data_IF_114425255331
#
_entry.id   IF_114425255331
#
_cell.length_a   1.000
_cell.length_b   1.000
_cell.length_c   1.000
_cell.angle_alpha   90.00
_cell.angle_beta   90.00
_cell.angle_gamma   90.00
#
_symmetry.space_group_name_H-M   'P 1'
#
loop_
_entity.id
_entity.type
_entity.pdbx_description
1 polymer ?
#
# COMPACT_ATOMS: atom_id res chain seq x y z
N UNK A 1 1.22 11.24 29.59
CA UNK A 1 2.41 10.05 29.44
C UNK A 1 2.70 9.62 28.53
N UNK A 2 3.87 9.53 27.81
CA UNK A 2 3.88 8.82 26.61
C UNK A 2 3.37 7.22 26.88
N UNK A 3 2.23 6.67 25.79
CA UNK A 3 1.76 5.31 25.81
C UNK A 3 2.39 4.25 24.94
N UNK A 4 2.67 4.41 23.79
CA UNK A 4 3.92 4.02 22.64
C UNK A 4 5.05 4.37 22.25
N UNK A 5 5.68 3.74 21.42
CA UNK A 5 6.47 4.58 20.50
C UNK A 5 6.48 3.97 19.17
N UNK A 6 6.38 4.88 18.16
CA UNK A 6 6.63 4.32 16.61
C UNK A 6 7.86 4.54 16.45
N UNK A 7 8.64 3.34 16.22
CA UNK A 7 9.72 3.09 15.22
C UNK A 7 9.82 3.23 13.58
N UNK A 8 10.17 4.28 13.17
CA UNK A 8 10.11 4.26 11.57
C UNK A 8 11.56 4.35 10.91
N UNK A 9 11.65 3.97 9.87
CA UNK A 9 13.24 4.67 9.58
C UNK A 9 13.33 5.34 8.62
N UNK A 10 14.28 6.27 8.77
CA UNK A 10 14.32 7.56 7.88
C UNK A 10 13.61 8.78 8.41
N UNK A 11 13.30 9.24 7.25
CA UNK A 11 12.14 10.12 7.21
C UNK A 11 10.54 9.43 7.06
N UNK A 12 9.83 9.71 7.63
CA UNK A 12 8.67 9.34 8.12
C UNK A 12 7.22 10.12 7.13
N UNK A 13 7.93 11.35 6.21
CA UNK A 13 6.78 12.01 5.53
C UNK A 13 7.29 11.51 4.30
N UNK A 14 7.98 10.38 4.08
CA UNK A 14 8.15 9.94 2.53
C UNK A 14 6.65 9.62 2.05
N UNK A 15 6.82 9.85 0.55
CA UNK A 15 5.05 9.76 -0.14
C UNK A 15 5.73 8.41 -0.77
N UNK A 16 5.54 7.27 0.04
CA UNK A 16 5.43 6.14 -0.37
C UNK A 16 3.56 5.32 0.58
N UNK A 17 2.70 4.75 0.05
CA UNK A 17 1.83 3.70 0.97
C UNK A 17 2.27 3.71 2.23
N UNK A 18 3.32 3.08 2.24
CA UNK A 18 3.81 2.22 3.80
C UNK A 18 3.57 3.58 4.62
N UNK A 19 4.51 4.55 4.03
CA UNK A 19 5.33 5.99 5.12
C UNK A 19 3.86 6.84 5.13
N UNK A 20 3.17 6.92 4.09
CA UNK A 20 2.00 7.68 4.35
C UNK A 20 0.80 6.89 5.49
N UNK A 21 0.52 5.71 5.22
CA UNK A 21 -0.26 4.74 6.15
C UNK A 21 0.14 5.03 7.94
N UNK A 22 1.93 5.09 8.03
CA UNK A 22 2.58 4.96 9.66
C UNK A 22 2.18 6.59 9.89
N UNK A 23 2.88 7.54 9.19
CA UNK A 23 2.21 8.88 9.15
C UNK A 23 1.15 9.33 9.73
N UNK A 24 0.36 9.29 8.65
CA UNK A 24 -1.13 9.03 9.37
C UNK A 24 -1.58 8.16 10.89
N UNK A 25 -1.02 7.17 10.77
CA UNK A 25 -1.62 6.56 12.23
C UNK A 25 -1.05 7.24 13.20
N UNK A 26 0.33 7.35 13.49
CA UNK A 26 0.76 8.39 14.31
C UNK A 26 0.35 9.47 14.93
N UNK A 27 -0.15 10.03 13.84
CA UNK A 27 -0.79 12.18 13.94
C UNK A 27 -2.26 11.30 15.01
N UNK A 28 -3.01 10.17 14.09
CA UNK A 28 -4.49 9.89 15.03
C UNK A 28 -4.12 9.22 16.21
N UNK A 29 -3.15 8.53 16.36
CA UNK A 29 -3.10 8.00 17.53
C UNK A 29 -3.08 8.84 18.99
N UNK A 30 -2.10 10.24 18.53
CA UNK A 30 -1.80 11.13 19.26
C UNK A 30 -3.30 12.12 18.74
N UNK A 31 -3.99 12.35 18.55
CA UNK A 31 -5.05 13.18 18.05
C UNK A 31 -6.13 12.51 19.12
N UNK A 32 -6.69 10.89 19.30
CA UNK A 32 -7.18 10.19 19.69
C UNK A 32 -6.35 10.23 21.87
N UNK A 33 -5.21 11.02 21.90
CA UNK A 33 -4.81 10.96 23.56
C UNK A 33 -3.77 9.55 23.68
N UNK A 34 -4.07 8.79 22.41
CA UNK A 34 -2.97 8.43 22.94
C UNK A 34 -1.67 8.20 22.47
N UNK A 35 -0.79 9.32 23.34
CA UNK A 35 0.77 9.64 23.60
C UNK A 35 1.77 8.86 22.78
N UNK A 36 1.91 8.95 21.38
CA UNK A 36 2.73 7.97 20.85
C UNK A 36 3.71 9.08 20.25
N UNK A 37 5.38 9.06 20.84
CA UNK A 37 6.65 9.34 20.02
C UNK A 37 6.83 8.40 18.65
N UNK A 38 7.35 9.41 17.75
CA UNK A 38 8.33 8.92 16.91
C UNK A 38 9.89 8.39 17.12
N UNK A 39 10.07 7.70 16.73
CA UNK A 39 11.20 7.28 17.24
C UNK A 39 12.38 6.58 16.24
N UNK A 40 13.38 7.34 15.49
CA UNK A 40 13.58 7.68 14.05
C UNK A 40 14.26 6.08 14.46
N UNK A 41 14.80 5.78 13.10
CA UNK A 41 15.84 4.30 12.94
C UNK A 41 16.72 4.74 11.93
N UNK A 42 17.83 4.08 11.52
CA UNK A 42 18.52 4.23 10.36
C UNK A 42 17.53 4.05 9.47
N UNK A 43 18.15 4.84 7.83
CA UNK A 43 17.14 4.77 6.92
C UNK A 43 17.83 3.62 5.60
N UNK A 44 19.01 2.78 6.47
CA UNK A 44 19.75 1.61 5.19
C UNK A 44 18.21 0.30 4.97
N UNK A 45 17.27 0.48 6.16
CA UNK A 45 16.50 -0.61 5.77
C UNK A 45 15.41 -0.79 4.49
N UNK A 46 15.52 -2.01 3.81
CA UNK A 46 15.88 -3.10 4.56
C UNK A 46 16.77 -4.25 4.08
N UNK A 47 17.82 -3.26 3.63
CA UNK A 47 19.20 -3.70 3.75
C UNK A 47 20.22 -3.03 4.47
N UNK A 48 20.01 -3.20 6.00
CA UNK A 48 20.88 -2.42 6.74
C UNK A 48 22.21 -2.79 7.14
N UNK A 49 23.17 -1.75 7.08
CA UNK A 49 24.60 -2.46 7.58
C UNK A 49 24.79 -2.70 8.74
N UNK A 50 25.87 -3.30 9.23
CA UNK A 50 26.01 -3.92 10.92
C UNK A 50 25.95 -3.01 11.37
N UNK A 51 26.51 -1.97 11.31
CA UNK A 51 26.25 -0.50 12.26
C UNK A 51 24.86 0.23 12.34
N UNK A 52 24.27 0.22 11.31
CA UNK A 52 23.11 0.44 11.46
C UNK A 52 21.91 -0.70 11.95
N UNK A 53 22.19 -1.79 11.68
CA UNK A 53 22.18 -2.92 12.68
C UNK A 53 21.79 -2.92 14.71
N UNK A 54 23.46 -2.91 14.52
CA UNK A 54 23.35 -2.36 15.73
C UNK A 54 23.03 -1.47 16.36
N UNK A 55 22.97 -0.47 16.17
CA UNK A 55 22.52 1.05 15.94
C UNK A 55 20.87 1.42 16.40
N UNK A 56 20.41 0.31 15.40
CA UNK A 56 18.89 0.09 15.60
C UNK A 56 18.71 -1.03 16.84
N UNK A 57 19.35 -1.40 17.01
CA UNK A 57 19.06 -2.94 17.91
C UNK A 57 19.20 -2.22 19.53
N UNK A 58 20.28 -0.88 19.86
CA UNK A 58 21.12 -0.30 20.80
C UNK A 58 19.47 0.81 21.04
N UNK A 59 18.76 1.68 20.12
CA UNK A 59 17.93 2.07 20.15
C UNK A 59 16.41 1.19 20.69
N UNK A 60 16.03 0.38 20.36
CA UNK A 60 15.07 -0.64 20.78
C UNK A 60 15.12 -1.09 22.40
N UNK A 61 16.88 -1.81 22.47
CA UNK A 61 16.84 -2.03 23.81
C UNK A 61 16.61 -0.66 24.88
N UNK A 62 16.80 0.30 24.67
CA UNK A 62 17.32 1.42 25.48
C UNK A 62 15.16 2.25 25.95
N UNK A 63 14.38 1.47 24.95
CA UNK A 63 12.63 1.96 25.12
C UNK A 63 12.56 0.83 26.59
N UNK A 64 11.94 1.76 27.26
CA UNK A 64 11.01 1.20 28.50
C UNK A 64 10.54 -0.32 28.59
N UNK A 65 10.85 -1.38 29.42
CA UNK A 65 10.27 -2.45 29.06
C UNK A 65 8.58 -2.63 29.52
N UNK A 66 7.90 -1.42 30.06
CA UNK A 66 6.28 -1.21 30.22
C UNK A 66 5.56 -0.74 28.84
N UNK A 67 7.14 -0.02 28.04
CA UNK A 67 6.44 0.93 26.67
C UNK A 67 5.90 0.05 25.26
N UNK A 68 4.70 -0.11 25.17
CA UNK A 68 5.28 -0.75 23.60
C UNK A 68 5.73 -0.10 22.42
N UNK A 69 6.26 -1.06 21.79
CA UNK A 69 6.93 -0.24 20.49
C UNK A 69 6.26 -0.93 19.38
N UNK A 70 5.54 0.25 18.05
CA UNK A 70 5.33 -0.52 16.83
C UNK A 70 6.70 -0.14 16.20
N UNK A 71 6.93 -1.54 15.63
CA UNK A 71 8.53 -1.34 14.72
C UNK A 71 7.68 -1.28 12.95
N UNK A 72 7.93 -0.39 12.03
CA UNK A 72 8.13 -0.89 10.59
C UNK A 72 8.08 -1.79 9.96
N UNK A 73 7.47 -1.95 9.27
CA UNK A 73 7.67 -3.57 8.59
C UNK A 73 8.94 -3.76 7.87
N UNK A 74 9.26 -2.66 7.31
CA UNK A 74 10.92 -2.91 6.74
C UNK A 74 11.72 -3.57 7.25
N UNK A 75 12.05 -2.72 8.67
CA UNK A 75 12.69 -2.78 9.98
C UNK A 75 12.80 -3.83 10.59
N UNK A 76 11.10 -4.53 10.35
CA UNK A 76 10.69 -5.65 11.53
C UNK A 76 11.01 -7.43 10.18
N UNK A 77 10.76 -6.98 9.59
CA UNK A 77 11.09 -7.89 8.05
C UNK A 77 12.84 -8.27 8.16
N UNK A 78 13.77 -7.38 8.64
CA UNK A 78 15.30 -7.32 8.20
C UNK A 78 16.15 -7.78 9.53
N UNK A 79 15.45 -7.18 10.21
CA UNK A 79 16.42 -7.02 12.07
C UNK A 79 16.80 -8.20 12.06
N UNK A 80 17.66 -8.51 12.68
CA UNK A 80 18.34 -9.84 13.18
C UNK A 80 17.58 -10.41 14.17
N UNK A 81 16.81 -11.47 14.10
CA UNK A 81 16.02 -11.68 15.07
C UNK A 81 16.40 -12.35 16.49
N UNK A 82 17.97 -12.41 16.64
CA UNK A 82 18.70 -12.58 17.90
C UNK A 82 18.71 -11.57 18.59
N UNK A 83 18.83 -10.42 18.40
CA UNK A 83 19.04 -9.11 18.59
C UNK A 83 17.75 -8.92 18.95
N UNK A 84 16.25 -8.56 18.15
CA UNK A 84 15.47 -8.45 18.66
C UNK A 84 14.81 -9.03 19.76
N UNK A 85 15.19 -10.50 19.97
CA UNK A 85 14.88 -11.43 21.27
C UNK A 85 15.49 -10.72 22.43
N UNK A 86 16.41 -9.71 22.64
CA UNK A 86 17.21 -8.91 23.23
C UNK A 86 16.04 -7.61 23.92
N UNK A 87 15.30 -7.35 23.30
CA UNK A 87 14.57 -5.96 23.81
C UNK A 87 12.94 -6.45 24.53
N UNK A 88 13.15 -5.61 25.39
CA UNK A 88 12.44 -5.62 26.23
C UNK A 88 10.87 -5.32 26.62
N UNK A 89 11.07 -4.17 25.52
CA UNK A 89 9.87 -3.63 25.26
C UNK A 89 8.89 -4.38 25.00
N UNK A 90 7.50 -4.87 24.44
CA UNK A 90 6.35 -5.74 23.83
C UNK A 90 6.45 -4.69 22.26
N UNK A 91 7.06 -5.42 20.93
CA UNK A 91 6.95 -5.38 20.01
C UNK A 91 5.92 -5.45 19.14
N UNK A 92 5.25 -4.58 19.04
CA UNK A 92 4.21 -4.84 17.59
C UNK A 92 4.98 -4.54 16.26
N UNK A 93 4.90 -5.51 15.56
CA UNK A 93 5.48 -5.43 14.39
C UNK A 93 4.14 -4.86 13.45
N UNK A 94 4.42 -3.84 12.58
CA UNK A 94 3.65 -3.63 11.69
C UNK A 94 3.69 -3.83 10.45
N UNK A 95 3.12 -5.16 9.76
CA UNK A 95 3.63 -5.33 8.60
C UNK A 95 2.64 -5.27 7.34
N UNK A 96 3.18 -4.59 6.34
CA UNK A 96 1.86 -4.02 5.12
C UNK A 96 1.89 -5.07 4.52
N UNK A 97 3.16 -5.70 4.24
CA UNK A 97 3.42 -7.19 3.00
C UNK A 97 4.99 -7.76 3.67
N UNK A 98 4.87 -8.69 3.77
CA UNK A 98 6.20 -9.67 4.23
C UNK A 98 7.16 -9.58 2.96
N UNK A 99 7.74 -8.86 3.88
CA UNK A 99 9.66 -8.45 2.20
C UNK A 99 9.89 -9.82 1.40
N UNK A 100 9.73 -10.80 2.22
CA UNK A 100 10.30 -11.82 1.70
C UNK A 100 9.45 -12.60 0.01
N UNK A 101 8.28 -11.86 -0.07
CA UNK A 101 7.08 -11.90 -1.24
C UNK A 101 7.00 -10.73 -1.81
N UNK A 102 7.77 -9.43 -1.89
CA UNK A 102 7.95 -8.72 -2.72
C UNK A 102 8.78 -9.09 -4.29
N UNK A 103 7.93 -8.49 -4.92
CA UNK A 103 8.71 -9.16 -6.71
C UNK A 103 9.95 -8.38 -7.19
N UNK A 104 10.25 -8.82 -8.01
CA UNK A 104 12.08 -8.52 -8.37
C UNK A 104 13.10 -8.82 -7.69
N UNK A 105 12.97 -9.61 -6.21
CA UNK A 105 13.53 -10.43 -5.36
C UNK A 105 14.37 -11.25 -6.13
N UNK A 106 15.51 -11.58 -6.00
CA UNK A 106 16.20 -12.91 -6.27
C UNK A 106 15.77 -14.23 -5.47
N UNK A 107 15.83 -15.41 -5.52
CA UNK A 107 15.36 -16.64 -5.01
C UNK A 107 16.09 -16.50 -3.85
N UNK A 108 17.69 -16.12 -3.88
CA UNK A 108 17.78 -16.45 -2.35
C UNK A 108 17.61 -14.99 -1.39
N UNK A 109 18.16 -14.03 -1.71
CA UNK A 109 17.03 -12.78 -1.19
C UNK A 109 15.74 -13.02 -0.28
N UNK A 110 15.13 -13.72 -1.72
CA UNK A 110 13.76 -13.62 -1.34
C UNK A 110 13.31 -14.92 0.17
N UNK A 111 14.40 -15.92 0.18
CA UNK A 111 14.32 -17.18 1.23
C UNK A 111 14.76 -16.65 2.34
N UNK A 112 15.59 -15.69 2.20
CA UNK A 112 16.77 -15.32 3.33
C UNK A 112 15.43 -14.27 4.20
N UNK A 113 14.87 -13.27 3.73
CA UNK A 113 13.60 -12.29 4.34
C UNK A 113 12.64 -13.44 4.88
N UNK A 114 12.13 -14.35 3.78
CA UNK A 114 11.13 -15.10 4.15
C UNK A 114 11.34 -16.10 5.97
N UNK A 115 12.59 -16.06 5.43
CA UNK A 115 13.32 -17.02 6.75
C UNK A 115 13.68 -16.31 8.07
N UNK A 116 14.12 -14.83 7.72
CA UNK A 116 14.28 -14.05 8.77
C UNK A 116 13.22 -13.43 9.39
N UNK A 117 12.03 -12.89 8.38
CA UNK A 117 10.54 -12.08 8.96
C UNK A 117 9.94 -13.30 9.95
N UNK A 118 10.04 -14.67 9.16
CA UNK A 118 9.24 -15.73 10.57
C UNK A 118 10.52 -15.79 11.65
N UNK A 119 11.32 -15.80 11.31
CA UNK A 119 12.13 -15.69 13.14
C UNK A 119 11.99 -14.79 13.69
N UNK A 120 12.11 -13.41 13.18
CA UNK A 120 11.67 -12.21 14.12
C UNK A 120 10.12 -12.52 14.55
N UNK A 121 9.12 -12.72 13.97
CA UNK A 121 7.42 -13.25 14.55
C UNK A 121 7.58 -13.38 15.38
N UNK A 122 8.59 -14.66 15.99
CA UNK A 122 8.30 -15.21 17.00
C UNK A 122 8.54 -14.60 18.62
N UNK A 123 9.45 -13.30 18.48
CA UNK A 123 9.67 -12.34 19.03
C UNK A 123 8.64 -11.11 19.03
N UNK A 124 7.38 -11.25 18.26
CA UNK A 124 6.60 -10.43 18.25
C UNK A 124 5.54 -10.09 19.45
N UNK A 125 5.49 -9.57 19.92
CA UNK A 125 3.89 -9.38 21.27
C UNK A 125 2.88 -9.46 20.64
N UNK A 126 2.26 -8.58 19.44
CA UNK A 126 1.50 -8.75 18.44
C UNK A 126 1.95 -7.66 16.79
N UNK A 127 1.02 -8.32 16.33
CA UNK A 127 1.21 -7.94 14.69
C UNK A 127 0.14 -7.22 14.33
N UNK A 128 0.40 -5.89 13.15
CA UNK A 128 -0.83 -5.59 13.37
C UNK A 128 -0.55 -5.16 11.05
N UNK A 129 -1.75 -5.65 10.98
CA UNK A 129 -1.81 -5.67 9.17
C UNK A 129 -2.70 -5.09 8.62
N UNK A 130 -2.57 -4.34 7.31
CA UNK A 130 -3.20 -3.63 6.23
C UNK A 130 -4.47 -4.08 6.09
N UNK A 131 -4.72 -5.37 5.94
CA UNK A 131 -5.52 -6.49 4.91
C UNK A 131 -5.69 -7.76 5.73
N UNK A 132 -7.36 -8.05 5.21
CA UNK A 132 -7.17 -9.45 5.55
C UNK A 132 -6.29 -11.07 4.89
N UNK A 133 -6.20 -10.24 3.55
CA UNK A 133 -5.30 -10.72 3.11
C UNK A 133 -3.41 -11.24 3.81
N UNK A 134 -2.85 -9.95 3.93
CA UNK A 134 -1.67 -10.01 4.90
C UNK A 134 -2.07 -10.91 6.02
N UNK A 135 -3.08 -10.65 6.52
CA UNK A 135 -2.73 -11.74 7.52
C UNK A 135 -3.02 -13.37 7.44
N UNK A 136 -4.17 -13.41 6.75
CA UNK A 136 -4.03 -14.70 5.68
C UNK A 136 -2.50 -15.42 5.67
N UNK A 137 -1.76 -14.63 4.85
CA UNK A 137 -0.57 -15.14 4.19
C UNK A 137 0.62 -15.22 5.88
N UNK A 138 -0.09 -14.45 6.38
CA UNK A 138 1.02 -14.42 7.74
C UNK A 138 0.70 -15.45 8.85
N UNK A 139 -0.56 -15.91 9.05
CA UNK A 139 -0.89 -17.02 9.38
C UNK A 139 -0.33 -18.34 8.50
N UNK A 140 -0.77 -18.53 6.98
CA UNK A 140 -0.45 -19.65 6.39
C UNK A 140 0.95 -19.92 5.97
N UNK A 141 1.85 -18.93 6.33
CA UNK A 141 3.31 -19.07 5.24
C UNK A 141 3.99 -19.18 6.78
N UNK A 142 4.27 -18.33 7.77
CA UNK A 142 4.66 -17.56 8.50
C UNK A 142 3.94 -18.14 10.29
N UNK A 143 3.56 -18.97 10.15
CA UNK A 143 3.10 -19.47 11.46
C UNK A 143 2.49 -19.02 12.74
N UNK A 144 1.80 -17.67 12.13
CA UNK A 144 1.78 -16.54 13.64
C UNK A 144 0.01 -16.88 13.77
N UNK A 145 -0.12 -17.34 14.94
CA UNK A 145 -1.18 -17.35 15.02
C UNK A 145 -2.42 -16.02 15.33
N UNK A 146 -4.09 -16.73 14.51
CA UNK A 146 -4.75 -15.35 14.25
C UNK A 146 -4.69 -14.57 15.33
N UNK A 147 -5.08 -15.03 16.30
CA UNK A 147 -5.50 -14.42 17.47
C UNK A 147 -4.31 -13.42 18.32
N UNK A 148 -3.54 -13.46 17.09
CA UNK A 148 -1.96 -12.22 17.71
C UNK A 148 -1.90 -11.31 16.58
N UNK A 149 -2.90 -11.45 15.46
CA UNK A 149 -2.88 -10.56 14.28
C UNK A 149 -4.03 -9.70 14.72
N UNK A 150 -4.20 -8.37 14.54
CA UNK A 150 -5.00 -7.15 14.02
C UNK A 150 -4.60 -6.47 12.89
N UNK A 151 -6.04 -6.62 11.63
CA UNK A 151 -6.20 -6.19 10.55
C UNK A 151 -6.73 -4.24 11.27
N UNK A 152 -5.87 -3.49 10.64
CA UNK A 152 -6.37 -2.37 10.80
C UNK A 152 -6.33 -1.37 9.44
N UNK A 153 -7.15 -1.35 8.75
CA UNK A 153 -7.25 -1.38 7.40
C UNK A 153 -6.70 -0.05 7.11
N UNK A 154 -6.36 1.07 6.42
CA UNK A 154 -6.19 2.49 5.77
C UNK A 154 -7.57 3.40 6.08
N UNK A 155 -7.54 4.39 6.46
CA UNK A 155 -8.16 5.14 6.71
C UNK A 155 -8.91 6.13 5.42
N UNK A 156 -9.86 6.32 5.17
CA UNK A 156 -10.01 7.68 4.11
C UNK A 156 -10.94 8.89 4.48
N UNK A 157 -10.77 10.04 4.35
CA UNK A 157 -11.71 11.04 4.72
C UNK A 157 -13.10 10.71 4.10
N UNK A 158 -13.86 11.06 5.50
CA UNK A 158 -15.77 10.97 4.79
C UNK A 158 -15.92 12.36 3.86
N UNK A 159 -15.99 11.83 2.87
CA UNK A 159 -16.20 13.28 2.05
C UNK A 159 -16.63 13.18 0.95
N UNK A 160 -17.87 13.71 0.46
CA UNK A 160 -18.58 14.12 -0.64
C UNK A 160 -17.81 14.11 -1.86
N UNK A 161 -16.77 13.97 -2.71
CA UNK A 161 -15.70 14.56 -3.65
C UNK A 161 -16.76 14.29 -5.00
N UNK A 162 -16.97 15.58 -6.11
CA UNK A 162 -17.11 16.01 -7.14
C UNK A 162 -16.76 15.24 -8.21
N UNK A 163 -16.85 14.34 -8.75
CA UNK A 163 -16.88 14.01 -10.19
C UNK A 163 -16.87 15.26 -11.54
N UNK A 164 -16.27 15.63 -11.98
CA UNK A 164 -16.02 16.15 -13.33
C UNK A 164 -15.49 15.45 -14.56
N UNK A 165 -15.71 14.02 -15.19
CA UNK A 165 -14.98 13.43 -15.97
C UNK A 165 -14.82 14.71 -17.23
N UNK A 166 -13.62 14.24 -17.88
CA UNK A 166 -13.12 15.33 -19.28
C UNK A 166 -13.82 14.88 -20.57
N UNK A 167 -13.61 15.12 -21.87
CA UNK A 167 -13.71 14.34 -22.72
C UNK A 167 -12.43 14.77 -23.92
N UNK A 168 -11.96 13.73 -24.69
CA UNK A 168 -11.96 12.70 -24.18
C UNK A 168 -12.01 11.64 -22.94
N UNK A 169 -12.63 10.57 -22.46
CA UNK A 169 -12.48 9.95 -21.28
C UNK A 169 -11.23 9.82 -20.78
N UNK A 170 -10.75 10.21 -19.45
CA UNK A 170 -9.40 10.08 -18.70
C UNK A 170 -9.25 8.40 -17.85
N UNK A 171 -8.56 8.03 -18.62
CA UNK A 171 -8.13 6.57 -17.77
C UNK A 171 -6.56 7.10 -16.72
N UNK A 172 -6.93 6.98 -15.39
CA UNK A 172 -5.47 7.27 -14.39
C UNK A 172 -5.48 6.43 -13.90
N UNK A 173 -3.57 6.28 -13.70
CA UNK A 173 -3.20 5.46 -13.34
C UNK A 173 -2.27 5.90 -11.83
N UNK A 174 -2.04 5.77 -10.86
CA UNK A 174 -1.74 5.73 -9.27
C UNK A 174 -1.42 5.13 -8.78
N UNK A 175 0.48 5.23 -9.00
CA UNK A 175 1.70 4.12 -8.19
C UNK A 175 3.03 4.73 -8.63
N UNK A 176 3.96 4.19 -7.69
CA UNK A 176 5.36 4.52 -8.32
C UNK A 176 5.72 3.90 -9.82
N UNK A 177 6.29 4.16 -10.40
CA UNK A 177 7.07 3.63 -11.37
C UNK A 177 7.85 2.23 -11.21
N UNK A 178 6.68 1.18 -10.73
CA UNK A 178 8.12 0.38 -9.97
C UNK A 178 7.28 -1.17 -11.18
N UNK A 179 8.07 -2.36 -11.07
CA UNK A 179 7.81 -3.50 -11.59
C UNK A 179 5.97 -4.21 -11.81
N UNK A 180 6.16 -4.50 -9.99
CA UNK A 180 4.63 -4.65 -9.11
C UNK A 180 3.51 -3.72 -10.02
N UNK A 181 3.73 -2.82 -10.25
CA UNK A 181 2.81 -1.82 -10.24
C UNK A 181 1.95 -1.78 -11.81
N UNK A 182 3.11 -2.51 -12.49
CA UNK A 182 2.03 -3.39 -13.90
C UNK A 182 1.73 -2.11 -15.22
N UNK A 183 2.89 -0.83 -14.93
CA UNK A 183 2.27 -0.11 -16.15
C UNK A 183 2.84 -0.57 -17.22
N UNK A 184 3.73 -1.49 -17.62
CA UNK A 184 4.44 -2.35 -18.92
C UNK A 184 2.94 -2.97 -19.40
N UNK A 185 2.03 -3.42 -19.09
CA UNK A 185 1.08 -4.15 -19.00
C UNK A 185 -0.46 -3.30 -19.36
N UNK A 186 -0.27 -1.87 -18.38
CA UNK A 186 -1.38 -0.75 -18.76
C UNK A 186 -1.21 -0.66 -20.40
N UNK A 187 0.29 -0.47 -20.80
CA UNK A 187 0.54 0.78 -21.95
C UNK A 187 0.12 -0.23 -22.92
N UNK A 188 0.88 -1.58 -22.98
CA UNK A 188 0.36 -2.74 -23.65
C UNK A 188 -0.94 -3.18 -24.14
N UNK A 189 -2.43 -2.85 -22.96
CA UNK A 189 -3.83 -3.09 -22.91
C UNK A 189 -3.78 -1.49 -23.90
N UNK A 190 -3.67 -1.06 -23.14
CA UNK A 190 -4.06 1.15 -24.17
C UNK A 190 -3.72 1.16 -25.38
N UNK A 191 -2.18 0.00 -25.96
CA UNK A 191 -2.20 0.12 -27.64
C UNK A 191 -3.10 -0.89 -28.32
N UNK A 192 -3.52 -1.62 -27.40
CA UNK A 192 -5.22 -2.69 -28.39
C UNK A 192 -6.41 -1.50 -28.76
N UNK A 193 -6.21 -0.27 -27.85
CA UNK A 193 -7.66 0.28 -27.95
C UNK A 193 -7.56 1.73 -28.70
N UNK A 194 -6.51 1.81 -29.84
CA UNK A 194 -6.58 3.19 -30.28
C UNK A 194 -7.40 3.43 -31.56
N UNK A 195 -8.63 2.28 -31.59
CA UNK A 195 -9.32 2.86 -32.43
C UNK A 195 -10.87 3.72 -31.68
N UNK A 196 -10.65 3.95 -30.05
CA UNK A 196 -11.38 4.66 -29.27
C UNK A 196 -10.80 6.03 -28.91
N UNK A 197 -11.19 6.61 -28.37
CA UNK A 197 -11.20 8.09 -28.06
C UNK A 197 -11.32 8.13 -26.80
N UNK A 198 -9.91 7.99 -26.42
CA UNK A 198 -9.28 8.10 -24.63
C UNK A 198 -8.22 9.03 -24.61
N UNK A 199 -8.15 9.52 -23.13
CA UNK A 199 -7.03 9.48 -22.79
C UNK A 199 -6.32 9.48 -21.76
N UNK A 200 -4.95 9.18 -21.38
CA UNK A 200 -4.53 8.45 -20.42
C UNK A 200 -3.12 9.25 -19.03
N UNK A 201 -3.32 9.37 -17.85
CA UNK A 201 -2.14 9.77 -17.24
C UNK A 201 -2.08 8.78 -16.25
N UNK A 202 -0.61 8.93 -16.19
CA UNK A 202 0.26 7.41 -15.01
C UNK A 202 0.75 8.76 -13.80
N UNK A 203 0.44 8.76 -13.49
CA UNK A 203 1.17 9.52 -11.70
C UNK A 203 1.76 8.92 -11.14
N UNK A 204 3.37 9.07 -10.81
CA UNK A 204 4.11 8.42 -10.12
C UNK A 204 5.85 8.72 -10.15
N UNK A 205 6.63 8.87 -9.53
CA UNK A 205 8.03 8.88 -9.74
C UNK A 205 8.54 8.06 -9.91
N UNK A 206 9.78 7.44 -10.33
CA UNK A 206 10.22 6.48 -10.19
C UNK A 206 10.83 5.59 -9.41
N UNK A 207 10.57 4.21 -9.66
CA UNK A 207 11.32 3.75 -7.94
C UNK A 207 12.43 3.03 -8.42
N UNK A 208 13.00 2.75 -9.90
CA UNK A 208 14.01 2.67 -10.78
C UNK A 208 13.47 2.88 -11.98
N UNK A 209 14.82 3.80 -12.51
CA UNK A 209 15.06 4.86 -13.45
C UNK A 209 15.45 3.95 -14.75
N UNK A 210 15.77 2.71 -14.61
CA UNK A 210 16.06 1.56 -15.91
C UNK A 210 14.47 1.32 -16.08
N UNK A 211 13.88 1.04 -15.30
CA UNK A 211 12.33 0.09 -15.27
C UNK A 211 11.52 1.83 -16.46
N UNK A 212 11.68 2.93 -15.77
CA UNK A 212 10.80 4.04 -16.09
C UNK A 212 11.54 4.54 -17.56
N UNK A 213 12.32 4.15 -17.86
CA UNK A 213 12.81 4.34 -19.36
C UNK A 213 12.42 3.27 -20.10
N UNK A 214 12.33 2.53 -19.87
CA UNK A 214 11.73 0.95 -20.55
C UNK A 214 10.49 1.46 -20.92
N UNK A 215 9.51 2.04 -19.39
CA UNK A 215 8.28 2.68 -20.22
C UNK A 215 8.05 3.49 -20.77
N UNK A 216 8.69 4.67 -20.96
CA UNK A 216 8.40 5.82 -22.03
C UNK A 216 8.97 4.86 -23.02
N UNK A 217 9.99 4.32 -23.31
CA UNK A 217 10.17 3.95 -24.34
C UNK A 217 9.06 2.93 -25.12
N UNK A 218 8.37 2.08 -24.09
CA UNK A 218 7.39 1.34 -24.56
C UNK A 218 5.46 2.43 -25.29
N UNK A 219 6.13 3.05 -24.80
CA UNK A 219 4.56 3.88 -24.58
C UNK A 219 4.74 4.72 -26.16
N UNK A 220 6.30 5.34 -26.36
CA UNK A 220 6.98 5.51 -28.01
C UNK A 220 6.54 5.11 -28.62
N UNK A 221 7.31 3.64 -29.05
CA UNK A 221 6.83 2.43 -29.46
C UNK A 221 5.51 1.90 -29.93
N UNK A 222 5.13 1.96 -29.06
CA UNK A 222 2.95 1.76 -28.95
C UNK A 222 2.53 2.72 -29.32
N UNK A 223 3.11 4.19 -30.15
CA UNK A 223 2.16 4.99 -30.72
C UNK A 223 1.44 5.53 -29.84
N UNK A 224 1.72 5.81 -28.52
CA UNK A 224 0.46 6.27 -27.45
C UNK A 224 0.63 7.80 -27.24
N UNK A 225 2.30 8.90 -27.61
CA UNK A 225 2.66 9.72 -27.04
C UNK A 225 2.02 11.14 -27.39
N UNK A 226 0.92 11.21 -27.88
CA UNK A 226 -0.22 12.10 -27.52
C UNK A 226 -1.67 12.08 -27.54
N UNK A 227 -1.64 10.37 -26.22
CA UNK A 227 -2.68 10.36 -25.40
C UNK A 227 -2.40 9.80 -24.45
N UNK A 228 -1.13 8.78 -24.21
CA UNK A 228 -0.70 8.89 -22.46
C UNK A 228 0.74 9.71 -22.14
N UNK A 229 0.60 10.46 -20.98
CA UNK A 229 1.42 11.16 -20.27
C UNK A 229 1.51 10.82 -19.01
N UNK A 230 3.02 10.77 -18.69
CA UNK A 230 3.40 10.29 -17.24
C UNK A 230 3.95 11.83 -16.39
N UNK A 231 3.21 11.90 -15.49
CA UNK A 231 2.86 13.35 -15.12
C UNK A 231 4.21 13.39 -13.65
N UNK A 232 4.88 12.26 -13.40
CA UNK A 232 5.64 12.64 -12.50
C UNK A 232 5.09 12.41 -11.12
N UNK A 233 5.85 12.79 -10.16
CA UNK A 233 4.90 13.53 -8.63
C UNK A 233 4.21 14.32 -8.71
N UNK A 234 2.97 14.56 -7.92
CA UNK A 234 2.10 15.60 -8.26
C UNK A 234 1.92 16.28 -6.72
N UNK A 235 1.51 17.36 -6.73
CA UNK A 235 0.91 17.71 -5.31
C UNK A 235 -0.49 16.99 -5.04
N UNK A 236 -1.04 17.02 -3.47
CA UNK A 236 -2.32 16.56 -3.06
C UNK A 236 -3.27 17.26 -4.07
N UNK A 237 -3.40 18.47 -4.10
CA UNK A 237 -4.41 19.37 -5.00
C UNK A 237 -4.51 18.62 -6.35
N UNK A 238 -3.54 18.44 -7.13
CA UNK A 238 -3.10 17.78 -8.47
C UNK A 238 -3.89 16.72 -8.86
N UNK A 239 -3.28 15.89 -7.69
CA UNK A 239 -4.09 14.43 -7.97
C UNK A 239 -5.22 14.46 -7.21
N UNK A 240 -6.08 14.87 -6.90
CA UNK A 240 -7.28 14.93 -6.43
C UNK A 240 -8.40 15.61 -7.25
N UNK A 241 -7.72 16.56 -8.27
CA UNK A 241 -8.26 16.93 -9.57
C UNK A 241 -8.14 15.65 -10.55
N UNK A 242 -6.74 15.35 -11.13
CA UNK A 242 -6.92 14.09 -11.46
C UNK A 242 -7.94 13.17 -11.36
N UNK A 243 -8.29 12.86 -9.93
CA UNK A 243 -9.38 11.96 -9.72
C UNK A 243 -10.31 12.54 -10.17
N UNK A 244 -10.88 13.89 -9.73
CA UNK A 244 -12.25 13.69 -10.13
C UNK A 244 -12.36 14.42 -11.96
N UNK A 245 -11.53 14.57 -12.39
CA UNK A 245 -11.40 14.61 -13.81
C UNK A 245 -11.32 12.98 -14.54
N UNK A 246 -11.07 12.14 -13.88
CA UNK A 246 -11.02 10.83 -14.65
C UNK A 246 -12.55 9.91 -14.81
N UNK A 247 -12.26 9.11 -16.04
CA UNK A 247 -13.79 8.78 -16.14
C UNK A 247 -13.49 6.87 -15.19
N UNK A 248 -12.55 6.41 -15.87
CA UNK A 248 -11.46 5.32 -15.22
C UNK A 248 -10.50 4.95 -14.31
N UNK A 249 -10.42 4.60 -13.51
CA UNK A 249 -9.34 4.14 -12.96
C UNK A 249 -8.91 2.96 -12.94
N UNK A 250 -7.58 2.74 -13.54
CA UNK A 250 -6.89 1.17 -14.18
C UNK A 250 -5.13 1.46 -13.17
N UNK A 251 -5.36 0.22 -12.80
CA UNK A 251 -3.83 -0.60 -11.84
C UNK A 251 -3.84 -1.57 -12.29
N UNK A 252 -2.94 -1.85 -13.41
CA UNK A 252 -2.39 -3.61 -13.84
C UNK A 252 -1.93 -4.16 -13.01
N UNK A 253 -1.72 -3.52 -11.37
CA UNK A 253 -0.78 -4.31 -10.76
C UNK A 253 -0.45 -5.68 -10.90
N UNK A 254 0.42 -6.61 -9.85
CA UNK A 254 1.21 -7.83 -9.82
C UNK A 254 1.36 -8.25 -8.35
N UNK A 255 0.91 -7.46 -7.67
CA UNK A 255 0.73 -7.15 -6.19
C UNK A 255 -0.05 -6.10 -5.59
N UNK A 256 -0.59 -6.12 -4.57
CA UNK A 256 -1.15 -4.73 -3.24
C UNK A 256 -1.30 -5.82 -2.26
N UNK A 257 -0.49 -5.07 -1.08
CA UNK A 257 -0.75 -5.50 0.46
C UNK A 257 -2.19 -5.01 0.74
N UNK A 258 -2.52 -3.85 0.56
CA UNK A 258 -4.15 -3.13 0.51
C UNK A 258 -4.36 -2.38 -0.79
N UNK A 259 -3.72 -1.81 -1.79
CA UNK A 259 -3.84 -0.87 -2.77
C UNK A 259 -4.44 0.63 -2.30
N UNK A 260 -4.19 0.95 -1.33
CA UNK A 260 -4.52 2.50 -1.10
C UNK A 260 -5.12 3.28 -2.40
N UNK A 261 -4.88 3.62 -3.35
CA UNK A 261 -5.17 4.31 -4.57
C UNK A 261 -6.43 3.73 -5.63
N UNK A 262 -6.32 2.08 -5.18
CA UNK A 262 -8.11 1.70 -5.36
C UNK A 262 -9.00 2.27 -4.35
N UNK A 263 -8.93 2.67 -3.79
CA UNK A 263 -10.15 3.00 -2.69
C UNK A 263 -10.19 4.59 -2.35
N UNK A 264 -8.72 5.41 -2.74
CA UNK A 264 -8.62 6.62 -3.51
C UNK A 264 -9.81 6.71 -4.21
N UNK A 265 -9.33 6.25 -5.99
CA UNK A 265 -10.17 6.34 -6.92
C UNK A 265 -11.95 5.62 -6.57
N UNK A 266 -12.02 4.85 -5.37
CA UNK A 266 -13.31 4.67 -5.35
C UNK A 266 -14.45 5.93 -4.42
N UNK A 267 -13.63 6.77 -3.91
CA UNK A 267 -14.07 7.67 -3.12
C UNK A 267 -14.60 8.97 -4.16
N UNK A 268 -13.58 8.90 -5.44
CA UNK A 268 -14.77 9.70 -6.79
C UNK A 268 -15.63 9.28 -7.39
N UNK A 269 -15.25 7.73 -7.39
CA UNK A 269 -16.97 7.25 -7.39
C UNK A 269 -16.02 6.59 -9.15
N UNK A 270 -15.12 6.16 -9.62
CA UNK A 270 -14.53 5.58 -10.33
C UNK A 270 -14.32 4.07 -10.24
N UNK A 271 -15.32 3.84 -11.92
CA UNK A 271 -15.08 2.16 -12.02
C UNK A 271 -13.29 1.75 -11.77
N UNK A 272 -13.33 0.52 -11.37
CA UNK A 272 -11.54 0.46 -11.39
C UNK A 272 -11.60 -0.66 -12.29
N UNK A 273 -10.64 -0.53 -12.88
CA UNK A 273 -9.39 -1.74 -13.59
C UNK A 273 -8.60 -2.27 -12.85
N UNK A 274 -8.27 -3.53 -12.80
CA UNK A 274 -7.21 -4.03 -12.11
C UNK A 274 -7.32 -5.24 -11.85
N UNK A 275 -6.31 -6.05 -11.12
CA UNK A 275 -5.56 -8.04 -11.25
C UNK A 275 -6.00 -7.95 -10.57
N UNK A 276 -6.49 -9.68 -9.98
CA UNK A 276 -7.35 -10.28 -9.56
C UNK A 276 -6.16 -10.28 -8.08
N UNK A 277 -5.23 -9.72 -7.83
CA UNK A 277 -4.06 -10.09 -6.83
C UNK A 277 -3.80 -9.44 -5.65
N UNK A 278 -3.34 -10.18 -4.58
CA UNK A 278 -3.09 -9.86 -3.28
C UNK A 278 -4.04 -9.53 -2.69
N UNK A 279 -4.45 -8.20 -1.91
CA UNK A 279 -5.87 -7.67 -1.62
C UNK A 279 -6.71 -6.80 -2.52
N UNK A 280 -5.92 -6.46 -3.35
CA UNK A 280 -7.24 -6.37 -4.56
C UNK A 280 -8.69 -6.54 -4.63
N UNK A 281 -8.85 -7.60 -4.84
CA UNK A 281 -10.29 -8.16 -4.90
C UNK A 281 -11.15 -8.10 -3.48
N UNK A 282 -10.20 -7.74 -2.40
CA UNK A 282 -10.97 -7.65 -1.18
C UNK A 282 -11.38 -6.17 -1.34
N UNK A 283 -10.24 -5.30 -1.43
CA UNK A 283 -10.22 -4.00 -1.83
C UNK A 283 -11.33 -3.40 -2.49
N UNK A 284 -11.57 -3.71 -3.46
CA UNK A 284 -12.53 -3.33 -4.59
C UNK A 284 -13.65 -3.95 -4.61
N UNK A 285 -13.85 -5.29 -4.13
CA UNK A 285 -14.93 -5.81 -3.89
C UNK A 285 -15.70 -5.99 -5.69
N UNK A 286 -17.44 -5.56 -5.66
CA UNK A 286 -17.80 -5.03 -7.15
C UNK A 286 -18.06 -3.72 -7.59
N UNK A 287 -16.65 -2.91 -7.36
CA UNK A 287 -16.31 -1.75 -7.39
C UNK A 287 -15.31 -1.50 -9.08
N UNK A 288 -15.58 -2.61 -8.81
CA UNK A 288 -14.30 -3.01 -10.86
C UNK A 288 -14.57 -4.23 -11.22
N UNK A 289 -13.62 -4.34 -12.39
CA UNK A 289 -14.06 -5.44 -13.22
C UNK A 289 -12.29 -5.98 -12.77
N UNK A 290 -11.64 -7.08 -12.24
CA UNK A 290 -10.32 -7.60 -12.13
C UNK A 290 -10.16 -8.77 -12.94
N UNK A 291 -9.34 -8.65 -13.61
CA UNK A 291 -8.65 -9.63 -14.50
C UNK A 291 -6.89 -10.03 -14.16
N UNK A 292 -6.74 -11.08 -14.42
CA UNK A 292 -5.43 -12.10 -14.60
C UNK A 292 -4.15 -10.63 -14.65
N UNK A 293 -3.10 -11.29 -13.72
CA UNK A 293 -1.73 -10.49 -13.80
C UNK A 293 -1.26 -10.89 -15.09
N UNK A 294 -0.56 -10.01 -15.80
CA UNK A 294 0.24 -9.75 -16.91
C UNK A 294 -0.17 -10.29 -18.05
N UNK A 295 -1.68 -10.25 -18.00
CA UNK A 295 -2.97 -10.20 -19.49
C UNK A 295 -3.25 -9.07 -19.97
N UNK A 296 -2.50 -8.26 -20.90
CA UNK A 296 -2.80 -7.00 -21.36
C UNK A 296 -4.02 -6.98 -22.09
N UNK A 297 -4.21 -8.53 -22.92
CA UNK A 297 -5.47 -8.18 -23.79
C UNK A 297 -6.83 -8.41 -22.77
N UNK A 298 -6.89 -9.21 -21.54
CA UNK A 298 -8.11 -9.46 -20.59
C UNK A 298 -7.88 -8.13 -20.24
N UNK A 299 -6.77 -7.00 -19.70
CA UNK A 299 -7.01 -5.97 -19.58
C UNK A 299 -7.47 -4.82 -20.10
N UNK A 300 -6.93 -4.91 -21.78
CA UNK A 300 -7.57 -4.07 -22.41
C UNK A 300 -9.35 -4.33 -23.13
N UNK A 301 -9.93 -5.63 -23.05
CA UNK A 301 -11.15 -5.95 -22.77
C UNK A 301 -12.07 -5.09 -22.10
N UNK A 302 -11.68 -5.32 -20.29
CA UNK A 302 -12.02 -4.67 -19.21
C UNK A 302 -12.33 -2.90 -19.55
N UNK A 303 -11.33 -2.76 -19.84
CA UNK A 303 -10.69 -0.94 -20.74
C UNK A 303 -12.25 -0.98 -21.48
N UNK A 304 -11.61 -1.84 -22.35
CA UNK A 304 -13.05 -1.30 -23.67
C UNK A 304 -14.40 -1.18 -23.37
N UNK A 305 -14.49 -2.35 -22.31
CA UNK A 305 -16.03 -2.45 -21.61
C UNK A 305 -16.53 -1.55 -21.22
N UNK A 306 -15.91 -0.34 -20.30
CA UNK A 306 -16.10 0.94 -19.65
C UNK A 306 -15.92 1.79 -20.62
N UNK A 307 -15.07 2.03 -21.66
CA UNK A 307 -15.06 3.33 -22.45
C UNK A 307 -16.10 3.04 -23.50
N UNK A 308 -16.83 1.92 -24.30
CA UNK A 308 -17.84 1.99 -25.02
C UNK A 308 -19.76 1.59 -24.10
N UNK A 309 -19.39 1.09 -23.10
CA UNK A 309 -20.60 1.10 -22.77
C UNK A 309 -20.85 1.49 -21.33
N UNK A 310 -21.70 2.83 -21.54
CA UNK A 310 -22.13 4.13 -20.69
C UNK A 310 -22.98 3.26 -19.20
N UNK A 311 -23.47 2.24 -19.55
CA UNK A 311 -24.71 1.84 -18.53
C UNK A 311 -23.57 1.24 -17.50
N UNK A 312 -22.89 0.42 -18.27
CA UNK A 312 -21.55 -0.67 -17.39
C UNK A 312 -20.56 0.37 -16.66
N UNK A 313 -20.04 1.57 -17.25
CA UNK A 313 -19.96 2.13 -16.51
C UNK A 313 -20.54 3.14 -15.30
N UNK A 314 -21.79 3.21 -15.72
CA UNK A 314 -22.37 4.20 -14.70
C UNK A 314 -22.61 3.00 -12.92
N UNK A 315 -22.74 1.39 -13.68
CA UNK A 315 -23.08 0.33 -12.92
C UNK A 315 -22.15 0.41 -11.77
N UNK A 316 -20.57 0.27 -12.49
CA UNK A 316 -19.40 0.19 -11.66
C UNK A 316 -19.10 1.44 -10.57
N UNK A 317 -19.21 2.31 -11.18
CA UNK A 317 -19.38 4.02 -10.45
C UNK A 317 -20.04 4.11 -9.26
N UNK A 318 -21.59 3.60 -9.12
CA UNK A 318 -22.22 3.32 -8.49
C UNK A 318 -21.51 2.16 -7.07
N UNK A 319 -21.49 1.05 -7.96
CA UNK A 319 -20.49 0.31 -6.93
C UNK A 319 -19.41 0.49 -6.24
N UNK A 320 -18.59 1.48 -6.88
CA UNK A 320 -17.31 2.12 -6.44
C UNK A 320 -17.30 2.89 -5.15
N UNK A 321 -19.18 4.14 -5.44
CA UNK A 321 -19.62 5.11 -4.17
C UNK A 321 -19.85 4.41 -3.03
N UNK A 322 -20.81 3.20 -3.25
CA UNK A 322 -21.03 2.47 -2.11
C UNK A 322 -19.93 1.27 -1.50
N UNK A 323 -18.90 1.09 -1.93
CA UNK A 323 -18.03 0.69 -1.68
C UNK A 323 -17.05 1.53 -0.92
N UNK A 324 -17.24 2.82 -1.09
CA UNK A 324 -15.92 3.98 -0.61
C UNK A 324 -16.94 4.25 0.88
N UNK A 325 -18.57 4.83 0.70
CA UNK A 325 -18.74 4.77 2.11
C UNK A 325 -18.83 3.49 3.27
N UNK A 326 -18.23 2.49 2.96
CA UNK A 326 -17.84 1.72 3.77
C UNK A 326 -16.54 1.67 4.32
N UNK A 327 -15.83 2.11 3.59
CA UNK A 327 -14.31 2.50 4.05
C UNK A 327 -14.18 3.06 5.60
N UNK A 328 -13.23 2.32 6.17
CA UNK A 328 -12.76 3.23 7.68
C UNK A 328 -12.35 4.41 7.62
N UNK A 329 -12.74 5.56 8.61
CA UNK A 329 -11.64 6.51 8.87
C UNK A 329 -10.42 6.21 9.18
N UNK A 330 -9.04 7.34 9.35
CA UNK A 330 -8.02 7.04 9.95
C UNK A 330 -8.54 6.85 11.61
N UNK A 331 -9.26 7.62 12.16
CA UNK A 331 -10.03 7.64 13.45
C UNK A 331 -9.80 5.80 14.06
N UNK A 332 -11.00 5.18 12.63
CA UNK A 332 -11.23 3.77 12.82
C UNK A 332 -9.81 3.02 12.77
N UNK A 333 -8.79 3.12 11.94
CA UNK A 333 -7.60 2.41 11.69
C UNK A 333 -6.99 2.93 13.14
N UNK A 334 -6.80 3.89 13.70
CA UNK A 334 -5.79 4.54 15.20
C UNK A 334 -6.34 3.59 16.21
N UNK A 335 -7.58 3.61 16.51
CA UNK A 335 -8.43 3.07 17.52
C UNK A 335 -8.17 1.90 17.98
N UNK A 336 -8.07 0.63 16.67
CA UNK A 336 -7.30 -0.61 16.33
C UNK A 336 -6.27 -0.61 17.07
N UNK A 337 -5.29 -0.18 16.18
CA UNK A 337 -4.05 0.35 17.06
C UNK A 337 -3.98 0.81 18.74
N UNK A 338 -4.97 1.40 19.16
CA UNK A 338 -5.00 2.17 20.55
C UNK A 338 -5.58 0.73 21.37
N UNK A 339 -6.15 -0.01 20.87
CA UNK A 339 -6.79 -1.69 21.51
C UNK A 339 -5.44 -2.17 21.24
N UNK A 340 -4.90 -2.87 20.71
CA UNK A 340 -3.75 -3.35 20.75
C UNK A 340 -2.39 -2.89 22.05
N UNK A 341 -2.48 -1.71 21.67
CA UNK A 341 -1.50 -0.72 23.09
C UNK A 341 -2.22 -0.96 24.55
N UNK A 342 -3.66 -0.86 24.76
CA UNK A 342 -3.99 -1.00 25.75
C UNK A 342 -3.99 -2.50 26.26
N UNK A 343 -4.13 -3.16 25.33
CA UNK A 343 -4.01 -4.51 25.63
C UNK A 343 -2.86 -4.86 26.32
N UNK A 344 -2.14 -4.56 25.80
CA UNK A 344 -0.27 -4.84 25.75
C UNK A 344 0.16 -4.12 27.76
N UNK A 345 -0.06 -3.57 27.29
CA UNK A 345 0.08 -2.43 28.70
C UNK A 345 -0.70 -3.47 30.15
N UNK A 346 -1.64 -3.76 29.80
CA UNK A 346 -2.98 -4.36 30.58
C UNK A 346 -2.08 -5.93 31.35
N UNK A 347 -1.78 -6.61 30.22
CA UNK A 347 -0.94 -7.82 30.27
C UNK A 347 0.51 -7.96 31.29
N UNK A 348 1.21 -6.94 31.55
CA UNK A 348 2.26 -6.16 31.97
C UNK A 348 2.24 -5.40 33.83
N UNK A 349 0.75 -5.31 34.07
CA UNK A 349 0.39 -5.41 35.44
C UNK A 349 -0.48 -6.50 36.18
#
# INVERSE_FOLDING_TARGET
MTQAVFAIPGDKDRRTGGFIYEATVLRFLNALGCETRHLVLPDSFPDPTPEDMERTLEILRAVPADLPVILDGLVFGSIDPAGLATVKAPVIAMIHHPLGLETGLDAKRAAFLRANEAAALRHAAHVIVPSLHTAQILTREFDVDADQITTAPPGFPVSEVASAPIDPPLILSVGLLAERKGHDVLIAALAGLRDLPWQAEIIGKPHDEGFAKRLYAKAEASGLSDRLHFLGEVSEAQIAERYSAASIFALATRYEGYGMVLSEAMQYGLPVVSCAVGAVPDTVGDAGILVPADDPEAFGRALRKLLTDPAERAYYSAAARKTAAGLPTWEDTARRFTEVIAMLARQRR
#
